data_IF_682311030825
#
_entry.id   IF_682311030825
#
_cell.length_a   1.000
_cell.length_b   1.000
_cell.length_c   1.000
_cell.angle_alpha   90.00
_cell.angle_beta   90.00
_cell.angle_gamma   90.00
#
_symmetry.space_group_name_H-M   'P 1'
#
loop_
_entity.id
_entity.type
_entity.pdbx_description
1 polymer ?
#
# COMPACT_ATOMS: atom_id res chain seq x y z
N UNK A 1 2.33 -15.69 9.69
CA UNK A 1 3.61 -15.34 8.69
C UNK A 1 4.98 -16.14 9.08
N UNK A 2 6.13 -16.42 8.21
CA UNK A 2 7.02 -17.51 8.44
C UNK A 2 8.12 -16.01 8.85
N UNK A 3 9.42 -16.98 9.64
CA UNK A 3 10.01 -15.90 10.52
C UNK A 3 11.04 -14.97 9.45
N UNK A 4 11.04 -15.14 8.59
CA UNK A 4 11.79 -14.16 7.48
C UNK A 4 11.17 -13.04 6.49
N UNK A 5 9.79 -13.84 6.26
CA UNK A 5 8.31 -12.74 5.82
C UNK A 5 8.45 -11.30 7.36
N UNK A 6 8.38 -12.54 8.28
CA UNK A 6 8.41 -11.28 9.23
C UNK A 6 9.84 -10.46 9.83
N UNK A 7 10.84 -10.78 9.33
CA UNK A 7 12.24 -9.90 9.86
C UNK A 7 12.29 -8.55 8.48
N UNK A 8 11.54 -9.31 7.39
CA UNK A 8 11.47 -8.37 6.48
C UNK A 8 10.74 -7.39 6.76
N UNK A 9 9.16 -7.59 6.98
CA UNK A 9 8.26 -6.23 7.15
C UNK A 9 8.96 -5.81 8.70
N UNK A 10 9.57 -6.67 9.59
CA UNK A 10 9.87 -5.59 10.60
C UNK A 10 10.88 -4.49 10.50
N UNK A 11 12.12 -4.85 9.21
CA UNK A 11 13.12 -4.38 8.71
C UNK A 11 12.20 -2.69 7.76
N UNK A 12 10.96 -3.13 6.98
CA UNK A 12 10.56 -2.63 6.27
C UNK A 12 9.80 -0.81 7.21
N UNK A 13 9.23 -1.77 8.05
CA UNK A 13 8.48 -0.59 9.41
C UNK A 13 9.78 0.23 10.12
N UNK A 14 10.41 0.02 10.25
CA UNK A 14 11.73 0.46 11.06
C UNK A 14 12.37 1.38 9.61
N UNK A 15 12.55 1.43 8.34
CA UNK A 15 12.40 2.08 7.46
C UNK A 15 11.40 3.38 7.22
N UNK A 16 10.38 3.07 8.05
CA UNK A 16 9.52 3.93 7.43
C UNK A 16 8.88 4.83 9.31
N UNK A 17 10.21 4.80 10.28
CA UNK A 17 9.57 5.25 11.43
C UNK A 17 8.95 5.09 12.30
N UNK A 18 8.12 3.60 12.04
CA UNK A 18 6.92 3.38 12.21
C UNK A 18 7.39 2.31 13.35
N UNK A 19 8.25 2.49 14.65
CA UNK A 19 8.60 1.29 15.53
C UNK A 19 7.16 0.54 15.96
N UNK A 20 7.27 -0.54 15.52
CA UNK A 20 6.36 -1.51 16.06
C UNK A 20 6.47 -1.73 16.94
N UNK A 21 5.20 -1.45 18.10
CA UNK A 21 6.09 -1.64 19.60
C UNK A 21 6.00 -3.26 19.88
N UNK A 22 6.50 -3.98 20.59
CA UNK A 22 7.21 -5.42 20.54
C UNK A 22 5.74 -5.96 21.24
N UNK A 23 4.25 -5.15 21.36
CA UNK A 23 3.68 -6.08 22.07
C UNK A 23 3.01 -6.19 20.90
N UNK A 24 2.93 -5.91 19.61
CA UNK A 24 1.85 -5.97 18.35
C UNK A 24 2.84 -7.32 17.76
N UNK A 25 4.30 -7.69 17.90
CA UNK A 25 5.08 -8.32 17.12
C UNK A 25 4.54 -10.40 16.99
N UNK A 26 3.06 -10.63 17.92
CA UNK A 26 1.89 -11.40 18.41
C UNK A 26 1.11 -11.40 17.21
N UNK A 27 1.17 -10.10 15.99
CA UNK A 27 -0.04 -10.58 15.27
C UNK A 27 0.43 -11.14 14.06
N UNK A 28 1.67 -11.26 14.05
CA UNK A 28 2.40 -11.91 12.96
C UNK A 28 2.50 -13.41 12.89
N UNK A 29 2.34 -13.93 14.35
CA UNK A 29 1.93 -15.55 14.58
C UNK A 29 0.38 -16.13 14.05
N UNK A 30 -0.18 -15.12 13.37
CA UNK A 30 -1.16 -15.38 12.99
C UNK A 30 -1.39 -16.31 11.28
N UNK A 31 -2.11 -16.84 10.96
CA UNK A 31 -1.71 -17.47 9.56
C UNK A 31 -2.63 -16.28 8.37
N UNK A 32 -3.16 -15.17 9.36
CA UNK A 32 -3.56 -14.09 8.42
C UNK A 32 -3.91 -13.18 9.08
N UNK A 33 -3.47 -11.95 9.06
CA UNK A 33 -4.00 -10.72 9.37
C UNK A 33 -3.73 -8.92 9.17
N UNK A 34 -3.76 -8.18 9.26
CA UNK A 34 -3.80 -6.69 8.95
C UNK A 34 -2.92 -5.90 9.97
N UNK A 35 -2.18 -5.14 9.23
CA UNK A 35 -1.51 -4.09 10.16
C UNK A 35 -1.50 -2.57 9.63
N UNK A 36 -2.52 -1.58 10.15
CA UNK A 36 -2.43 -0.40 9.32
C UNK A 36 -1.65 0.23 9.94
N UNK A 37 -0.88 1.26 9.18
CA UNK A 37 -0.03 1.97 9.43
C UNK A 37 -0.36 3.35 9.16
N UNK A 38 -0.37 4.40 10.24
CA UNK A 38 0.40 5.62 9.17
C UNK A 38 1.23 6.23 9.39
N UNK A 39 1.76 6.48 7.89
CA UNK A 39 2.48 7.14 7.63
C UNK A 39 3.10 8.98 8.00
N UNK A 40 4.13 9.25 8.54
CA UNK A 40 4.54 10.45 8.68
C UNK A 40 4.14 11.43 7.82
N UNK A 41 4.07 12.72 7.87
CA UNK A 41 3.91 13.90 7.01
C UNK A 41 5.08 14.06 6.48
N UNK A 42 6.13 14.14 6.71
CA UNK A 42 7.41 13.93 5.77
C UNK A 42 7.57 13.04 4.71
N UNK A 43 6.66 11.90 4.31
CA UNK A 43 6.53 10.91 3.78
C UNK A 43 5.38 11.71 2.13
N UNK A 44 4.73 12.49 2.71
CA UNK A 44 3.52 13.24 2.02
C UNK A 44 3.98 14.58 1.51
N UNK A 45 4.50 13.79 -0.12
CA UNK A 45 4.94 14.88 -1.10
C UNK A 45 3.56 15.09 -2.03
N UNK A 46 1.97 14.95 -1.13
CA UNK A 46 0.86 15.39 -1.62
C UNK A 46 -0.21 15.81 -0.14
N UNK A 47 0.21 17.35 0.06
CA UNK A 47 -0.18 18.15 1.05
C UNK A 47 -2.03 17.25 1.39
N UNK A 48 -2.68 16.24 0.92
CA UNK A 48 -4.25 16.30 1.27
C UNK A 48 -4.29 14.46 1.29
N UNK A 49 -4.86 14.03 2.25
CA UNK A 49 -5.49 12.72 2.65
C UNK A 49 -4.94 11.35 2.40
N UNK A 50 -3.65 10.64 2.02
CA UNK A 50 -3.24 9.56 2.15
C UNK A 50 -1.77 8.77 3.14
N UNK A 51 -2.18 9.39 4.24
CA UNK A 51 -1.26 8.83 5.31
C UNK A 51 -1.71 7.28 5.80
N UNK A 52 -2.45 6.80 5.56
CA UNK A 52 -2.98 5.08 5.73
C UNK A 52 -1.77 4.32 4.46
N UNK A 53 -1.41 3.23 5.02
CA UNK A 53 -1.21 1.98 4.36
C UNK A 53 -1.69 0.68 4.97
N UNK A 54 -2.27 0.02 4.48
CA UNK A 54 -2.19 -1.24 5.22
C UNK A 54 -1.44 -2.52 4.67
N UNK A 55 -0.58 -3.43 5.49
CA UNK A 55 0.03 -4.96 5.27
C UNK A 55 -0.63 -5.56 5.96
N UNK A 56 -1.53 -6.46 4.59
CA UNK A 56 -2.21 -7.88 4.78
C UNK A 56 -1.93 -9.24 4.68
N UNK A 57 -1.56 -9.95 4.75
CA UNK A 57 -0.81 -11.15 5.08
C UNK A 57 -2.50 -12.46 5.13
N UNK A 58 -1.85 -12.94 4.04
CA UNK A 58 -2.77 -14.69 4.14
C UNK A 58 -2.55 -15.66 3.24
N UNK A 59 -2.16 -16.51 3.74
CA UNK A 59 -1.70 -17.93 3.19
C UNK A 59 0.19 -17.54 3.10
N UNK A 60 0.29 -17.27 1.98
CA UNK A 60 1.18 -17.50 0.63
C UNK A 60 1.74 -15.65 0.25
N UNK A 61 1.30 -15.06 0.90
CA UNK A 61 0.52 -13.62 0.04
C UNK A 61 0.67 -12.48 1.55
N UNK A 62 1.78 -11.50 0.78
CA UNK A 62 1.22 -10.10 1.66
C UNK A 62 1.12 -9.36 0.92
N UNK A 63 -0.26 -8.59 0.78
CA UNK A 63 -0.87 -7.50 0.13
C UNK A 63 -0.46 -5.55 1.02
N UNK A 64 0.74 -4.93 0.49
CA UNK A 64 0.76 -4.08 0.62
C UNK A 64 -0.80 -3.09 -0.29
N UNK A 65 -1.51 -2.18 0.73
CA UNK A 65 -2.71 -1.90 0.15
C UNK A 65 -2.38 -0.60 0.69
N UNK A 66 -2.56 0.50 -0.64
CA UNK A 66 -2.66 2.01 -0.41
C UNK A 66 -4.03 3.12 -0.99
N UNK A 67 -4.41 3.22 -0.29
CA UNK A 67 -6.17 4.03 -0.03
C UNK A 67 -5.57 5.10 -1.23
N UNK A 68 -6.66 5.65 -2.55
CA UNK A 68 -6.67 6.49 -3.32
C UNK A 68 -7.75 7.00 -2.52
N UNK A 69 -7.66 8.68 -2.68
CA UNK A 69 -8.84 9.51 -1.96
C UNK A 69 -9.25 9.78 -3.26
N UNK A 70 -10.58 9.55 -3.35
CA UNK A 70 -11.23 9.85 -4.66
C UNK A 70 -12.61 10.50 -4.54
N UNK A 71 -12.45 11.57 -5.02
CA UNK A 71 -13.66 12.30 -5.13
C UNK A 71 -14.97 12.24 -6.39
N UNK A 72 -14.55 11.15 -7.47
CA UNK A 72 -16.17 11.08 -8.20
C UNK A 72 -15.75 9.50 -9.36
N UNK A 73 -16.48 9.26 -9.82
CA UNK A 73 -16.62 7.50 -9.79
C UNK A 73 -15.98 7.57 -11.40
N UNK A 74 -16.34 8.56 -12.37
CA UNK A 74 -16.85 7.99 -13.54
C UNK A 74 -15.61 8.76 -14.66
N UNK A 75 -14.61 9.18 -14.36
CA UNK A 75 -13.69 9.27 -15.22
C UNK A 75 -12.25 8.25 -15.35
N UNK A 76 -12.93 7.63 -14.39
CA UNK A 76 -11.53 6.47 -13.79
C UNK A 76 -10.79 5.35 -14.31
N UNK A 77 -11.52 4.73 -14.83
CA UNK A 77 -11.66 3.26 -15.42
C UNK A 77 -9.95 3.20 -16.23
N UNK A 78 -10.12 3.91 -17.33
CA UNK A 78 -8.93 4.27 -18.36
C UNK A 78 -7.70 4.77 -17.94
N UNK A 79 -8.01 6.14 -16.60
CA UNK A 79 -7.09 6.23 -15.76
C UNK A 79 -6.04 5.17 -15.30
N UNK A 80 -7.11 4.50 -14.57
CA UNK A 80 -6.19 3.15 -13.39
C UNK A 80 -5.94 1.97 -14.48
N UNK A 81 -6.20 2.22 -15.69
CA UNK A 81 -5.87 1.08 -16.57
C UNK A 81 -4.47 1.74 -16.91
N UNK A 82 -4.26 2.57 -17.21
CA UNK A 82 -3.27 3.43 -17.59
C UNK A 82 -2.01 3.28 -17.04
N UNK A 83 -2.53 3.19 -15.40
CA UNK A 83 -1.22 3.51 -14.59
C UNK A 83 -1.39 1.78 -14.22
N UNK A 84 -1.92 1.09 -14.01
CA UNK A 84 -1.54 -0.21 -14.26
C UNK A 84 -0.88 -0.70 -15.22
N UNK A 85 -0.88 -0.44 -16.78
CA UNK A 85 -0.29 -0.57 -17.58
C UNK A 85 1.44 -0.43 -17.55
N UNK A 86 1.86 1.07 -16.91
CA UNK A 86 3.51 0.91 -16.79
C UNK A 86 3.65 0.25 -16.03
N UNK A 87 3.16 -0.52 -14.60
CA UNK A 87 3.83 -1.05 -13.83
C UNK A 87 4.57 -2.27 -13.64
N UNK A 88 6.26 -1.86 -13.38
CA UNK A 88 7.41 -2.96 -13.47
C UNK A 88 6.36 -3.97 -12.03
N UNK A 89 5.70 -4.00 -11.59
CA UNK A 89 5.06 -4.73 -10.14
C UNK A 89 4.08 -4.87 -10.63
N UNK A 90 3.43 -6.55 -9.75
CA UNK A 90 2.39 -6.88 -10.09
C UNK A 90 1.41 -6.12 -8.74
N UNK A 91 0.40 -5.21 -9.54
CA UNK A 91 -0.24 -4.43 -8.85
C UNK A 91 -1.18 -4.40 -9.32
N UNK A 92 -2.67 -4.36 -8.96
CA UNK A 92 -3.97 -4.28 -8.82
C UNK A 92 -4.92 -3.21 -8.94
N UNK A 93 -6.08 -2.42 -9.45
CA UNK A 93 -7.47 -1.91 -8.50
C UNK A 93 -8.43 -2.37 -7.84
N UNK A 94 -8.34 -2.09 -6.58
CA UNK A 94 -9.73 -2.78 -6.53
C UNK A 94 -10.69 -1.87 -5.50
N UNK A 95 -11.40 -1.59 -6.31
CA UNK A 95 -12.57 -0.99 -5.71
C UNK A 95 -13.69 -1.90 -4.36
N UNK A 96 -13.58 -1.59 -2.84
CA UNK A 96 -14.67 -1.48 -2.05
C UNK A 96 -15.87 -1.58 -1.95
N UNK A 97 -16.92 -2.18 -1.23
CA UNK A 97 -18.12 -1.89 -1.26
C UNK A 97 -18.33 -0.48 -0.61
N UNK A 98 -17.65 0.59 -0.10
CA UNK A 98 -18.41 1.70 -0.18
C UNK A 98 -17.65 2.86 -1.12
N UNK A 99 -17.31 2.40 -2.54
CA UNK A 99 -16.71 2.18 -3.70
C UNK A 99 -15.38 3.12 -3.27
N UNK A 100 -14.56 2.97 -2.69
CA UNK A 100 -13.67 3.29 -2.46
C UNK A 100 -12.45 2.51 -3.01
N UNK A 101 -11.45 3.34 -4.19
CA UNK A 101 -10.91 2.61 -4.59
C UNK A 101 -9.33 2.39 -3.88
N UNK A 102 -8.45 1.20 -4.06
CA UNK A 102 -7.51 0.83 -3.28
C UNK A 102 -6.66 0.71 -4.19
N UNK A 103 -4.98 0.89 -3.78
CA UNK A 103 -3.90 0.17 -4.93
C UNK A 103 -3.53 -0.80 -3.95
N UNK A 104 -3.11 -2.39 -4.83
CA UNK A 104 -3.46 -2.90 -3.96
C UNK A 104 -1.93 -3.92 -4.64
N UNK A 105 -1.06 -3.97 -4.16
CA UNK A 105 0.53 -4.92 -4.58
C UNK A 105 0.79 -5.70 -3.92
N UNK A 106 0.68 -7.10 -4.46
CA UNK A 106 0.94 -8.23 -3.86
C UNK A 106 2.47 -8.72 -3.97
N UNK A 107 2.89 -9.51 -2.98
CA UNK A 107 4.18 -10.13 -2.57
C UNK A 107 4.35 -11.73 -2.21
N UNK A 108 4.60 -12.38 -2.92
CA UNK A 108 4.93 -13.44 -1.78
C UNK A 108 6.03 -13.90 -0.66
N UNK A 109 5.38 -14.34 0.92
CA UNK A 109 5.56 -14.49 1.64
C UNK A 109 7.18 -15.16 1.45
N UNK A 110 6.33 -16.34 1.36
CA UNK A 110 8.31 -16.90 0.52
C UNK A 110 9.74 -16.43 0.63
N UNK A 111 9.55 -15.74 -0.92
CA UNK A 111 10.17 -14.58 -0.82
C UNK A 111 10.54 -13.25 -0.93
N UNK A 112 9.86 -12.90 0.24
CA UNK A 112 9.77 -11.98 1.16
C UNK A 112 10.87 -10.95 0.93
N UNK A 113 11.01 -9.45 0.58
CA UNK A 113 12.52 -8.86 1.01
C UNK A 113 12.32 -7.17 1.06
N UNK A 114 12.89 -6.66 2.16
CA UNK A 114 13.00 -5.41 2.54
C UNK A 114 13.01 -4.40 1.27
N UNK A 115 13.85 -5.08 0.61
CA UNK A 115 13.88 -4.01 -0.64
C UNK A 115 12.89 -4.03 -1.55
N UNK A 116 12.25 -5.54 -1.90
CA UNK A 116 10.79 -5.32 -2.61
C UNK A 116 9.69 -5.10 -2.16
N UNK A 117 9.79 -4.78 -0.74
CA UNK A 117 8.61 -3.80 0.16
C UNK A 117 8.76 -2.66 0.08
N UNK A 118 10.10 -1.88 0.10
CA UNK A 118 10.36 -0.66 -0.36
C UNK A 118 9.70 0.10 -1.46
N UNK A 119 10.74 -0.76 -2.43
CA UNK A 119 9.96 -0.93 -3.96
C UNK A 119 8.52 -0.77 -4.00
N UNK A 120 7.89 -1.30 -3.55
CA UNK A 120 5.99 -1.36 -3.98
C UNK A 120 5.58 -0.76 -3.20
N UNK A 121 5.86 -0.35 -2.09
CA UNK A 121 5.60 1.11 -1.12
C UNK A 121 5.74 1.97 -2.01
N UNK A 122 7.02 2.39 -2.17
CA UNK A 122 7.16 3.83 -3.04
C UNK A 122 6.65 4.03 -4.69
N UNK A 123 6.44 2.98 -5.09
CA UNK A 123 5.62 2.96 -6.56
C UNK A 123 3.93 2.68 -5.92
N UNK A 124 3.46 2.40 -5.31
CA UNK A 124 2.25 2.67 -4.70
C UNK A 124 1.74 3.97 -4.54
N UNK A 125 2.73 4.56 -3.56
CA UNK A 125 2.31 6.04 -2.88
C UNK A 125 2.23 6.74 -3.67
N UNK A 126 3.46 6.80 -4.64
CA UNK A 126 3.94 7.71 -5.92
C UNK A 126 2.49 7.74 -6.86
N UNK A 127 1.72 6.41 -7.46
CA UNK A 127 0.84 5.83 -8.03
C UNK A 127 -0.34 6.86 -7.49
N UNK A 128 -0.20 6.59 -6.38
CA UNK A 128 -1.71 7.15 -5.07
C UNK A 128 -1.41 8.91 -5.10
N UNK A 129 -0.68 9.06 -5.61
CA UNK A 129 -0.69 10.62 -5.36
C UNK A 129 -0.55 11.33 -6.54
N UNK A 130 -0.34 10.61 -8.13
CA UNK A 130 -0.24 11.08 -9.18
C UNK A 130 -2.08 10.85 -9.80
N UNK A 131 -2.96 9.66 -9.08
CA UNK A 131 -4.08 9.79 -9.10
C UNK A 131 -5.31 10.97 -8.48
N UNK A 132 -4.58 11.49 -6.87
CA UNK A 132 -4.88 12.35 -6.62
C UNK A 132 -5.05 13.64 -7.33
N UNK A 133 -3.52 14.26 -7.43
CA UNK A 133 -3.44 15.53 -8.25
C UNK A 133 -4.05 15.50 -9.46
N UNK A 134 -4.40 14.55 -10.11
CA UNK A 134 -5.15 14.80 -11.41
C UNK A 134 -6.22 14.37 -10.81
N UNK A 135 -7.07 14.58 -10.07
CA UNK A 135 -8.54 14.97 -9.77
C UNK A 135 -8.77 16.06 -9.48
N UNK A 136 -7.96 16.38 -8.40
CA UNK A 136 -7.79 17.91 -8.36
C UNK A 136 -7.76 19.33 -9.79
N UNK A 137 -6.81 18.85 -10.57
CA UNK A 137 -6.63 19.43 -11.80
C UNK A 137 -8.05 19.85 -12.71
N UNK A 138 -8.66 18.16 -12.59
CA UNK A 138 -9.93 18.83 -13.04
C UNK A 138 -11.10 19.42 -13.35
N UNK A 139 -11.23 20.03 -11.69
CA UNK A 139 -11.93 20.90 -11.28
C UNK A 139 -11.70 22.38 -11.16
N UNK A 140 -10.66 22.90 -12.21
CA UNK A 140 -10.07 24.14 -12.46
C UNK A 140 -10.54 24.69 -13.40
#
# INVERSE_FOLDING_TARGET
MDSNAQLAVKEFLAVLENVIPDHQSSIFDQPSGVLSITLPDTYSTCFVANHHIELRWEQFWLSLVVPVSDNGLTRKAADLLALLSVSPLPAQVVMDRQDRLWLVSQLPLESLRTSSLCRHFQWLTEKAAILQNRSHTAHG
#
